data_IF_789175642643
#
_entry.id   IF_789175642643
#
_cell.length_a   1.000
_cell.length_b   1.000
_cell.length_c   1.000
_cell.angle_alpha   90.00
_cell.angle_beta   90.00
_cell.angle_gamma   90.00
#
_symmetry.space_group_name_H-M   'P 1'
#
loop_
_entity.id
_entity.type
_entity.pdbx_description
1 polymer ?
#
# COMPACT_ATOMS: atom_id res chain seq x y z
N UNK A 1 11.93 24.14 -11.75
CA UNK A 1 10.29 24.55 -11.38
C UNK A 1 10.07 23.10 -12.25
N UNK A 2 9.28 21.97 -11.71
CA UNK A 2 8.54 21.02 -12.19
C UNK A 2 7.21 21.26 -12.40
N UNK A 3 6.66 21.06 -13.81
CA UNK A 3 5.10 21.25 -14.22
C UNK A 3 4.36 19.97 -13.64
N UNK A 4 3.60 20.19 -12.91
CA UNK A 4 3.18 19.19 -12.17
C UNK A 4 1.40 18.48 -13.01
N UNK A 5 1.24 19.21 -14.42
CA UNK A 5 0.35 18.77 -15.38
C UNK A 5 1.12 17.50 -15.64
N UNK A 6 2.19 17.78 -16.33
CA UNK A 6 3.05 17.29 -17.16
C UNK A 6 3.54 15.92 -16.25
N UNK A 7 4.02 15.68 -15.24
CA UNK A 7 3.97 14.92 -14.35
C UNK A 7 2.75 13.72 -14.62
N UNK A 8 1.62 14.35 -14.14
CA UNK A 8 0.40 13.74 -14.45
C UNK A 8 0.21 13.13 -15.40
N UNK A 9 0.59 13.74 -17.25
CA UNK A 9 0.33 12.90 -18.13
C UNK A 9 1.43 12.04 -18.29
N UNK A 10 2.64 12.28 -17.40
CA UNK A 10 3.81 11.30 -17.59
C UNK A 10 3.20 9.80 -16.60
N UNK A 11 3.10 9.85 -15.20
CA UNK A 11 2.92 8.87 -14.76
C UNK A 11 1.42 8.57 -13.73
N UNK A 12 0.42 9.43 -14.25
CA UNK A 12 -0.84 9.19 -13.52
C UNK A 12 -0.88 10.31 -12.11
N UNK A 13 -2.38 10.49 -12.09
CA UNK A 13 -2.85 11.66 -10.83
C UNK A 13 -1.68 11.01 -9.55
N UNK A 14 -2.67 9.37 -9.08
CA UNK A 14 -2.93 9.43 -8.17
C UNK A 14 -1.06 8.67 -7.62
N UNK A 15 -0.32 8.57 -8.93
CA UNK A 15 1.10 8.04 -8.67
C UNK A 15 2.01 9.45 -8.36
N UNK A 16 1.87 10.45 -8.67
CA UNK A 16 1.80 11.57 -8.22
C UNK A 16 2.24 12.22 -7.36
N UNK A 17 0.04 11.75 -6.54
CA UNK A 17 0.11 12.38 -5.32
C UNK A 17 1.06 11.51 -4.26
N UNK A 18 0.88 10.26 -4.62
CA UNK A 18 1.70 9.23 -3.52
C UNK A 18 3.03 9.54 -3.33
N UNK A 19 3.59 9.86 -4.70
CA UNK A 19 4.75 9.65 -4.91
C UNK A 19 5.60 11.53 -3.76
N UNK A 20 4.96 12.05 -4.30
CA UNK A 20 5.04 13.84 -2.87
C UNK A 20 4.55 13.82 -1.91
N UNK A 21 3.77 12.58 -1.24
CA UNK A 21 3.19 12.36 -0.01
C UNK A 21 4.03 11.30 0.83
N UNK A 22 4.84 10.40 -0.28
CA UNK A 22 5.30 9.81 0.40
C UNK A 22 7.04 10.07 0.84
N UNK A 23 7.34 10.51 -0.74
CA UNK A 23 9.20 10.66 -0.51
C UNK A 23 9.37 11.48 -0.01
N UNK A 24 8.72 12.62 0.59
CA UNK A 24 9.35 14.14 0.87
C UNK A 24 8.41 14.32 2.39
N UNK A 25 9.48 14.14 3.55
CA UNK A 25 8.64 14.53 5.05
C UNK A 25 8.47 15.81 4.94
N UNK A 26 7.13 15.68 4.93
CA UNK A 26 6.49 17.34 5.10
C UNK A 26 6.81 17.96 6.25
N UNK A 27 7.20 19.44 5.27
CA UNK A 27 7.96 20.35 5.71
C UNK A 27 9.61 20.67 5.47
N UNK A 28 10.11 19.67 5.09
CA UNK A 28 11.43 19.94 4.70
C UNK A 28 11.51 20.02 3.28
N UNK A 29 12.76 20.36 2.56
CA UNK A 29 12.97 20.50 1.33
C UNK A 29 13.11 19.12 0.23
N UNK A 30 12.60 18.81 -0.53
CA UNK A 30 12.53 17.51 -0.94
C UNK A 30 13.05 18.13 -2.30
N UNK A 31 13.66 16.49 -3.18
CA UNK A 31 14.48 16.68 -4.54
C UNK A 31 13.35 15.42 -5.46
N UNK A 32 13.61 15.93 -6.61
CA UNK A 32 12.65 15.09 -7.25
C UNK A 32 13.53 14.76 -8.63
N UNK A 33 13.53 13.48 -9.00
CA UNK A 33 14.14 12.81 -9.79
C UNK A 33 13.03 11.55 -10.72
N UNK A 34 13.49 11.23 -11.80
CA UNK A 34 12.56 10.75 -12.79
C UNK A 34 12.61 9.60 -11.93
N UNK A 35 13.88 8.88 -12.21
CA UNK A 35 14.14 7.42 -11.03
C UNK A 35 13.79 6.95 -10.05
N UNK A 36 13.65 8.54 -9.27
CA UNK A 36 12.94 8.41 -7.96
C UNK A 36 11.59 7.84 -7.65
N UNK A 37 10.69 9.18 -8.54
CA UNK A 37 9.13 8.22 -9.11
C UNK A 37 9.01 7.03 -9.48
N UNK A 38 9.89 7.12 -10.56
CA UNK A 38 9.60 5.38 -11.20
C UNK A 38 10.22 4.10 -10.16
N UNK A 39 10.82 4.10 -9.50
CA UNK A 39 11.24 3.36 -8.32
C UNK A 39 10.27 3.47 -7.29
N UNK A 40 9.61 4.31 -6.54
CA UNK A 40 7.82 4.28 -5.79
C UNK A 40 7.13 3.97 -6.44
N UNK A 41 6.69 4.13 -7.80
CA UNK A 41 5.65 3.67 -8.31
C UNK A 41 5.28 2.03 -8.73
N UNK A 42 7.14 1.52 -9.07
CA UNK A 42 7.57 -0.15 -9.42
C UNK A 42 7.18 -0.39 -8.19
N UNK A 43 7.87 -0.07 -7.13
CA UNK A 43 8.00 -0.69 -5.73
C UNK A 43 7.07 -0.88 -4.90
N UNK A 44 6.29 -0.19 -4.52
CA UNK A 44 5.27 0.66 -3.38
C UNK A 44 3.30 0.31 -3.77
N UNK A 45 3.89 0.88 -5.13
CA UNK A 45 2.17 1.09 -5.71
C UNK A 45 1.77 -0.48 -6.81
N UNK A 46 2.88 -0.82 -7.88
CA UNK A 46 2.81 -1.74 -8.65
C UNK A 46 2.77 -3.40 -7.70
N UNK A 47 4.75 -3.67 -7.10
CA UNK A 47 4.42 -4.72 -6.61
C UNK A 47 4.23 -4.44 -5.26
N UNK A 48 4.31 -3.74 -4.25
CA UNK A 48 3.55 -4.40 -2.85
C UNK A 48 2.14 -4.23 -2.85
N UNK A 49 1.72 -3.32 -3.40
CA UNK A 49 0.37 -3.19 -2.93
C UNK A 49 -0.82 -3.76 -4.33
N UNK A 50 -0.28 -3.67 -5.80
CA UNK A 50 -1.25 -3.90 -6.85
C UNK A 50 -0.58 -5.51 -7.09
N UNK A 51 0.07 -5.85 -7.14
CA UNK A 51 0.84 -7.48 -7.33
C UNK A 51 -0.33 -8.18 -5.99
N UNK A 52 -0.02 -7.87 -4.91
CA UNK A 52 -1.28 -8.23 -3.53
C UNK A 52 -2.80 -8.04 -3.94
N UNK A 53 -3.30 -7.76 -4.45
CA UNK A 53 -4.61 -7.22 -4.92
C UNK A 53 -4.85 -8.42 -5.89
N UNK A 54 -4.00 -8.23 -6.98
CA UNK A 54 -4.67 -8.90 -8.04
C UNK A 54 -4.59 -10.33 -8.02
N UNK A 55 -3.33 -10.67 -7.07
CA UNK A 55 -3.10 -11.90 -6.78
C UNK A 55 -4.45 -12.53 -6.16
N UNK A 56 -4.97 -11.88 -4.96
CA UNK A 56 -5.81 -12.44 -3.98
C UNK A 56 -7.30 -12.35 -4.57
N UNK A 57 -7.55 -11.20 -5.43
CA UNK A 57 -8.09 -11.11 -6.50
C UNK A 57 -8.74 -11.60 -7.36
N UNK A 58 -7.69 -12.39 -8.23
CA UNK A 58 -7.84 -13.75 -9.14
C UNK A 58 -7.90 -14.92 -8.55
N UNK A 59 -7.54 -15.08 -7.06
CA UNK A 59 -8.40 -16.57 -7.05
C UNK A 59 -9.42 -16.34 -6.43
N UNK A 60 -9.53 -15.71 -6.02
CA UNK A 60 -11.36 -15.14 -5.49
C UNK A 60 -12.18 -15.38 -6.70
N UNK A 61 -11.70 -14.85 -8.10
CA UNK A 61 -12.69 -14.42 -9.00
C UNK A 61 -12.78 -16.41 -9.79
N UNK A 62 -11.31 -17.04 -9.64
CA UNK A 62 -11.26 -18.37 -10.42
C UNK A 62 -11.69 -19.29 -9.57
N UNK A 63 -11.99 -19.06 -8.36
CA UNK A 63 -11.45 -20.42 -7.43
C UNK A 63 -13.04 -20.33 -6.72
N UNK A 64 -13.36 -19.12 -6.44
CA UNK A 64 -14.75 -18.86 -5.10
C UNK A 64 -15.51 -17.74 -5.84
N UNK A 65 -16.17 -18.36 -7.06
CA UNK A 65 -17.41 -17.43 -8.10
C UNK A 65 -17.48 -16.12 -8.04
N UNK A 66 -16.34 -15.20 -8.16
CA UNK A 66 -16.13 -13.92 -7.69
C UNK A 66 -16.78 -13.67 -6.61
N UNK A 67 -17.06 -14.13 -5.30
CA UNK A 67 -17.86 -14.04 -3.77
C UNK A 67 -16.85 -14.34 -2.76
N UNK A 68 -16.67 -13.53 -1.67
CA UNK A 68 -16.14 -13.65 -0.67
C UNK A 68 -16.29 -14.56 0.40
N UNK A 69 -15.15 -15.52 0.51
CA UNK A 69 -15.71 -16.58 0.89
C UNK A 69 -15.60 -16.25 2.32
N UNK A 70 -16.66 -17.11 3.30
CA UNK A 70 -16.93 -16.80 4.68
C UNK A 70 -15.69 -17.81 5.50
N UNK A 71 -15.50 -17.40 6.30
CA UNK A 71 -13.55 -18.25 6.93
C UNK A 71 -14.39 -18.71 8.26
N UNK A 72 -13.59 -20.21 7.77
CA UNK A 72 -13.92 -21.37 8.69
C UNK A 72 -13.87 -20.61 10.25
N UNK A 73 -12.72 -19.42 10.58
CA UNK A 73 -12.09 -19.38 11.37
C UNK A 73 -11.09 -18.90 11.63
N UNK A 74 -10.30 -18.21 12.55
CA UNK A 74 -9.05 -17.28 12.73
C UNK A 74 -7.99 -18.19 13.41
N UNK A 75 -7.00 -18.41 12.55
CA UNK A 75 -5.62 -19.18 13.38
C UNK A 75 -5.05 -17.63 14.12
N UNK A 76 -3.80 -17.82 14.96
CA UNK A 76 -3.35 -16.74 15.67
C UNK A 76 -2.52 -15.72 14.66
N UNK A 77 -1.79 -16.17 13.70
CA UNK A 77 -1.41 -15.89 12.46
C UNK A 77 -2.25 -14.54 12.19
N UNK A 78 -3.51 -15.05 11.38
CA UNK A 78 -5.09 -14.31 10.97
C UNK A 78 -5.04 -13.24 11.65
N UNK A 79 -4.91 -13.54 13.20
CA UNK A 79 -5.48 -12.76 14.18
C UNK A 79 -4.45 -11.40 14.55
N UNK A 80 -3.36 -12.20 14.32
CA UNK A 80 -1.94 -11.08 13.99
C UNK A 80 -2.50 -9.89 13.26
N UNK A 81 -2.25 -10.42 11.75
CA UNK A 81 -2.63 -9.65 10.70
C UNK A 81 -3.68 -8.44 10.81
N UNK A 82 -4.74 -9.16 11.15
CA UNK A 82 -6.06 -8.15 11.54
C UNK A 82 -5.91 -7.41 12.24
N UNK A 83 -5.45 -7.68 13.43
CA UNK A 83 -5.03 -6.87 15.06
C UNK A 83 -3.73 -5.54 14.38
N UNK A 84 -3.31 -5.66 13.28
CA UNK A 84 -2.28 -5.02 12.80
C UNK A 84 -3.48 -3.79 12.35
N UNK A 85 -3.93 -4.51 11.31
CA UNK A 85 -4.95 -3.43 10.33
C UNK A 85 -6.24 -2.62 11.05
N UNK A 86 -6.53 -3.09 12.20
CA UNK A 86 -7.29 -2.35 12.90
C UNK A 86 -6.75 -1.21 13.62
N UNK A 87 -4.71 -1.44 13.98
CA UNK A 87 -4.57 -0.51 14.59
C UNK A 87 -4.33 1.00 13.46
N UNK A 88 -4.12 0.69 12.80
CA UNK A 88 -4.06 1.77 11.57
C UNK A 88 -5.08 2.79 11.34
N UNK A 89 -6.13 2.63 11.49
CA UNK A 89 -6.87 3.89 11.43
C UNK A 89 -6.52 5.31 12.78
N UNK A 90 -6.27 4.78 13.87
CA UNK A 90 -5.64 5.51 14.87
C UNK A 90 -4.30 5.95 14.66
N UNK A 91 -3.39 4.60 14.33
CA UNK A 91 -1.89 5.76 14.19
C UNK A 91 -2.04 6.63 12.48
N UNK A 92 -2.80 6.54 11.64
CA UNK A 92 -2.84 7.47 10.54
C UNK A 92 -3.48 8.65 11.02
N UNK A 93 -4.68 8.71 11.64
CA UNK A 93 -5.69 9.70 12.32
C UNK A 93 -4.25 10.55 13.35
N UNK A 94 -3.61 10.08 13.90
CA UNK A 94 -2.62 11.05 14.52
C UNK A 94 -1.52 11.41 13.46
N UNK A 95 -0.90 10.68 12.94
CA UNK A 95 -0.06 11.42 11.78
C UNK A 95 -0.69 12.42 10.52
N UNK A 96 -1.94 12.31 10.10
CA UNK A 96 -2.78 13.67 9.51
C UNK A 96 -3.06 14.78 10.59
N UNK A 97 -3.05 14.77 12.06
CA UNK A 97 -3.04 15.47 12.98
C UNK A 97 -2.02 16.57 13.11
N UNK A 98 -0.96 16.37 12.77
CA UNK A 98 0.38 16.89 12.73
C UNK A 98 1.36 16.34 11.23
N UNK A 99 0.60 17.21 10.22
CA UNK A 99 0.79 16.95 8.91
C UNK A 99 1.45 16.15 8.59
N UNK A 100 1.93 14.69 8.98
CA UNK A 100 2.97 13.74 9.05
C UNK A 100 2.12 12.97 7.96
N UNK A 101 2.19 13.01 6.56
CA UNK A 101 1.37 11.91 5.19
C UNK A 101 2.19 10.80 5.30
N UNK A 102 3.73 11.40 5.09
CA UNK A 102 4.81 10.48 5.16
C UNK A 102 4.39 9.30 5.99
N UNK A 103 4.51 9.50 7.29
CA UNK A 103 4.52 8.69 8.23
C UNK A 103 3.48 8.31 8.00
N UNK A 104 1.86 8.70 7.98
CA UNK A 104 0.91 8.06 7.51
C UNK A 104 0.89 6.82 6.07
N UNK A 105 1.32 7.25 5.79
CA UNK A 105 1.74 6.25 4.25
C UNK A 105 2.66 5.63 4.32
N UNK A 106 3.62 5.24 5.59
CA UNK A 106 4.95 4.30 5.88
C UNK A 106 4.11 3.47 6.89
N UNK A 107 2.96 3.47 7.49
CA UNK A 107 2.10 2.72 8.36
C UNK A 107 1.37 2.19 7.67
N UNK A 108 0.97 2.13 6.74
CA UNK A 108 0.45 1.34 5.78
C UNK A 108 1.09 0.71 4.92
N UNK A 109 2.24 0.70 4.22
CA UNK A 109 2.75 0.07 3.58
C UNK A 109 3.56 -0.94 4.66
N UNK A 110 4.32 -0.67 6.14
CA UNK A 110 4.00 -1.60 6.93
C UNK A 110 3.08 -3.02 7.05
N UNK A 111 2.17 -2.47 6.75
CA UNK A 111 0.67 -3.40 7.15
C UNK A 111 0.92 -4.45 5.87
N UNK A 112 0.74 -3.48 4.76
CA UNK A 112 1.18 -4.47 3.30
C UNK A 112 1.88 -5.22 3.39
N UNK A 113 2.98 -4.82 4.02
CA UNK A 113 4.43 -5.61 3.82
C UNK A 113 3.92 -7.00 4.64
N UNK A 114 3.16 -6.67 6.04
CA UNK A 114 2.88 -7.39 7.07
C UNK A 114 2.04 -8.78 6.23
N UNK A 115 0.79 -8.08 4.78
CA UNK A 115 0.39 -9.12 4.16
C UNK A 115 0.45 -9.77 3.25
N UNK A 116 1.88 -9.11 2.47
CA UNK A 116 2.69 -10.18 1.69
C UNK A 116 3.09 -11.31 2.12
N UNK A 117 3.74 -11.32 3.52
CA UNK A 117 4.54 -12.23 3.99
C UNK A 117 3.38 -13.09 4.59
N UNK A 118 2.47 -12.83 4.98
CA UNK A 118 1.16 -13.77 5.52
C UNK A 118 0.98 -14.13 4.19
N UNK A 119 0.35 -13.37 3.29
CA UNK A 119 -0.05 -13.92 2.00
C UNK A 119 1.11 -15.56 1.64
N UNK A 120 2.23 -15.04 1.48
CA UNK A 120 3.23 -16.29 1.12
C UNK A 120 3.43 -16.83 1.62
N UNK A 121 3.55 -16.70 2.86
CA UNK A 121 3.77 -17.79 4.00
C UNK A 121 2.60 -18.78 4.33
N UNK A 122 1.37 -18.53 3.99
CA UNK A 122 -0.03 -19.20 3.74
C UNK A 122 -0.30 -20.08 2.64
N UNK A 123 0.22 -19.87 1.80
CA UNK A 123 0.18 -20.12 0.38
C UNK A 123 -1.26 -20.81 -0.03
N UNK A 124 -2.33 -19.86 -0.19
CA UNK A 124 -3.43 -20.26 -0.63
C UNK A 124 -3.52 -20.84 -2.36
N UNK A 125 -2.48 -20.79 -3.14
CA UNK A 125 -2.94 -21.47 -4.02
C UNK A 125 -2.27 -22.99 -4.90
N UNK A 126 -1.92 -23.94 -3.17
CA UNK A 126 -1.67 -24.64 -3.01
C UNK A 126 -2.90 -25.72 -2.71
#
# INVERSE_FOLDING_TARGET
VVDPFALIDAFGLDQVRYFLLREVPFGQDGSYSEDAIIGRINADLANEFGNLAQRSLSMVNKNLDARVPEPAGFTDADRELLALADELLAKVRAHFDVPAMHLALEAIWSMLGAANRYFSAQEPWV
#
